data_IF_949815748765
#
_entry.id   IF_949815748765
#
_cell.length_a   1.000
_cell.length_b   1.000
_cell.length_c   1.000
_cell.angle_alpha   90.00
_cell.angle_beta   90.00
_cell.angle_gamma   90.00
#
_symmetry.space_group_name_H-M   'P 1'
#
loop_
_entity.id
_entity.type
_entity.pdbx_description
1 polymer ?
#
# COMPACT_ATOMS: atom_id res chain seq x y z
N UNK A 1 33.54 6.18 22.54
CA UNK A 1 32.07 5.86 23.14
C UNK A 1 31.39 5.99 21.59
N UNK A 2 31.07 4.64 21.22
CA UNK A 2 30.56 4.89 19.38
C UNK A 2 28.72 5.45 19.53
N UNK A 3 28.80 6.72 19.15
CA UNK A 3 27.19 6.87 18.68
C UNK A 3 26.34 5.89 18.16
N UNK A 4 26.20 4.74 18.94
CA UNK A 4 24.64 4.17 17.48
C UNK A 4 23.63 5.24 16.90
N UNK A 5 23.66 5.46 15.58
CA UNK A 5 23.18 5.79 14.78
C UNK A 5 21.67 4.51 14.67
N UNK A 6 20.86 5.24 15.45
CA UNK A 6 19.43 4.46 15.04
C UNK A 6 19.09 4.71 14.49
N UNK A 7 19.09 3.74 13.08
CA UNK A 7 18.29 3.51 12.12
C UNK A 7 16.76 3.37 12.14
N UNK A 8 16.27 5.06 12.77
CA UNK A 8 14.76 5.19 12.93
C UNK A 8 14.02 4.89 11.81
N UNK A 9 13.83 3.48 11.77
CA UNK A 9 13.09 3.58 9.96
C UNK A 9 11.16 3.66 10.91
N UNK A 10 10.48 4.65 10.85
CA UNK A 10 9.57 4.76 10.11
C UNK A 10 8.28 4.45 9.26
N UNK A 11 7.09 4.48 9.37
CA UNK A 11 6.26 3.29 8.20
C UNK A 11 6.91 4.49 6.72
N UNK A 12 7.43 3.65 5.97
CA UNK A 12 7.87 3.89 4.79
C UNK A 12 6.87 4.03 3.99
N UNK A 13 6.71 4.97 3.30
CA UNK A 13 5.58 5.19 1.69
C UNK A 13 6.56 4.90 0.83
N UNK A 14 6.88 4.14 -0.28
CA UNK A 14 7.01 4.17 -1.64
C UNK A 14 6.48 4.01 -2.51
N UNK A 15 6.53 5.31 -3.27
CA UNK A 15 5.67 5.83 -4.23
C UNK A 15 6.30 5.20 -5.71
N UNK A 16 5.56 4.11 -6.13
CA UNK A 16 5.85 3.37 -7.32
C UNK A 16 5.15 4.66 -8.57
N UNK A 17 6.31 5.56 -9.43
CA UNK A 17 6.15 5.86 -10.78
C UNK A 17 5.42 5.02 -11.62
N UNK A 18 3.94 4.94 -11.69
CA UNK A 18 3.84 3.75 -12.77
C UNK A 18 4.16 5.24 -14.27
N UNK A 19 5.30 4.73 -14.75
CA UNK A 19 5.56 5.12 -15.57
C UNK A 19 4.23 4.07 -16.75
N UNK A 20 3.28 5.27 -17.36
CA UNK A 20 2.26 4.80 -18.37
C UNK A 20 3.13 4.55 -19.55
N UNK A 21 2.28 3.23 -20.43
CA UNK A 21 3.32 2.88 -21.09
C UNK A 21 3.46 3.89 -22.73
N UNK A 22 4.39 4.23 -22.86
CA UNK A 22 4.82 5.17 -23.73
C UNK A 22 4.52 4.36 -24.81
N UNK A 23 3.54 4.83 -25.55
CA UNK A 23 3.19 4.31 -26.98
C UNK A 23 3.58 4.89 -28.28
N UNK A 24 4.60 4.23 -28.22
CA UNK A 24 5.89 4.77 -29.33
C UNK A 24 5.43 4.91 -30.53
N UNK A 25 4.45 5.62 -31.23
CA UNK A 25 4.09 4.92 -32.73
C UNK A 25 5.00 5.29 -33.74
N UNK A 26 5.72 4.41 -34.36
CA UNK A 26 6.54 4.79 -35.34
C UNK A 26 5.66 4.52 -36.63
N UNK A 27 5.33 5.33 -37.45
CA UNK A 27 5.28 5.62 -38.80
C UNK A 27 6.03 5.47 -39.95
N UNK A 28 5.78 4.48 -40.54
CA UNK A 28 6.26 4.74 -42.03
C UNK A 28 5.34 3.47 -42.99
N UNK A 29 5.03 4.24 -44.17
CA UNK A 29 3.44 3.24 -44.73
C UNK A 29 3.71 1.74 -44.91
N UNK A 30 2.55 1.38 -45.42
CA UNK A 30 2.02 0.86 -46.76
C UNK A 30 0.51 0.88 -46.47
N UNK A 31 -0.28 1.29 -47.77
CA UNK A 31 -2.08 1.39 -47.57
C UNK A 31 -2.73 0.05 -47.61
N UNK A 32 -3.76 -0.60 -46.73
CA UNK A 32 -4.75 -1.10 -48.01
C UNK A 32 -6.11 -0.85 -46.84
N UNK A 33 -6.78 -0.20 -47.33
CA UNK A 33 -8.46 -0.16 -46.62
C UNK A 33 -9.19 -1.57 -46.66
N UNK A 34 -10.33 -1.69 -45.23
CA UNK A 34 -11.53 -2.48 -45.30
C UNK A 34 -11.76 -1.88 -43.94
N UNK A 35 -13.17 -1.73 -43.88
CA UNK A 35 -14.14 -1.13 -43.46
C UNK A 35 -14.34 -1.78 -41.92
N UNK A 36 -14.05 -1.13 -41.00
CA UNK A 36 -14.85 -2.18 -39.43
C UNK A 36 -15.43 -0.86 -38.85
N UNK A 37 -16.54 -1.24 -38.51
CA UNK A 37 -17.79 -0.66 -37.73
C UNK A 37 -16.85 0.23 -36.53
N UNK A 38 -17.58 0.82 -35.86
CA UNK A 38 -17.22 1.88 -35.05
C UNK A 38 -18.78 1.65 -33.95
N UNK A 39 -18.41 0.46 -32.51
CA UNK A 39 -19.31 0.83 -32.03
C UNK A 39 -19.10 2.05 -30.65
N UNK A 40 -20.00 3.15 -31.21
CA UNK A 40 -20.13 4.28 -30.27
C UNK A 40 -20.62 3.93 -28.77
N UNK A 41 -19.34 3.76 -27.67
CA UNK A 41 -20.04 2.79 -26.33
C UNK A 41 -20.11 4.35 -25.98
N UNK A 42 -21.36 4.60 -25.27
CA UNK A 42 -21.65 5.96 -24.89
C UNK A 42 -21.29 6.37 -23.74
N UNK A 43 -20.11 6.81 -23.30
CA UNK A 43 -19.32 7.20 -21.80
C UNK A 43 -20.17 7.97 -21.26
N UNK A 44 -20.83 7.60 -20.37
CA UNK A 44 -21.60 8.06 -18.84
C UNK A 44 -20.77 6.99 -18.16
N UNK A 45 -20.17 7.75 -17.14
CA UNK A 45 -19.75 6.88 -16.04
C UNK A 45 -18.18 6.89 -15.62
N UNK A 46 -17.73 8.10 -14.56
CA UNK A 46 -17.01 7.51 -13.75
C UNK A 46 -15.76 7.91 -14.14
N UNK A 47 -14.73 9.09 -13.85
CA UNK A 47 -13.02 8.83 -13.87
C UNK A 47 -12.43 7.60 -12.98
N UNK A 48 -12.88 6.28 -13.47
CA UNK A 48 -12.11 5.58 -12.68
C UNK A 48 -11.51 5.23 -14.17
N UNK A 49 -10.06 5.51 -14.41
CA UNK A 49 -9.38 4.81 -15.41
C UNK A 49 -9.26 3.15 -15.02
N UNK A 50 -9.65 2.24 -15.62
CA UNK A 50 -9.45 0.68 -15.70
C UNK A 50 -8.27 0.23 -15.08
N UNK A 51 -6.87 1.08 -16.12
CA UNK A 51 -5.71 1.12 -15.38
C UNK A 51 -4.65 1.63 -14.10
N UNK A 52 -5.62 2.19 -13.48
CA UNK A 52 -5.30 2.56 -12.55
C UNK A 52 -5.51 1.03 -10.89
N UNK A 53 -3.86 0.95 -10.00
CA UNK A 53 -4.36 0.17 -9.10
C UNK A 53 -5.63 0.75 -8.49
N UNK A 54 -5.85 -0.03 -7.83
CA UNK A 54 -7.08 0.19 -7.05
C UNK A 54 -6.39 -0.42 -5.54
N UNK A 55 -5.44 -0.95 -5.40
CA UNK A 55 -4.94 -1.61 -4.18
C UNK A 55 -3.31 -1.16 -3.81
N UNK A 56 -3.13 -1.06 -2.77
CA UNK A 56 -1.83 -0.70 -1.33
C UNK A 56 -1.28 -1.86 -1.34
N UNK A 57 0.00 -2.00 -1.49
CA UNK A 57 0.52 -3.52 -0.86
C UNK A 57 1.27 -2.61 0.54
N UNK A 58 1.51 -3.72 1.40
CA UNK A 58 1.75 -3.53 3.13
C UNK A 58 2.67 -4.70 3.28
N UNK A 59 3.95 -4.27 2.91
CA UNK A 59 4.92 -4.55 3.55
C UNK A 59 5.30 -5.16 4.98
N UNK A 60 4.83 -6.04 5.92
CA UNK A 60 5.36 -5.93 7.03
C UNK A 60 6.56 -7.38 7.63
N UNK A 61 7.37 -6.35 8.55
CA UNK A 61 8.17 -7.42 9.19
C UNK A 61 8.49 -7.06 10.12
N UNK A 62 7.78 -8.81 11.12
CA UNK A 62 7.61 -8.54 12.53
C UNK A 62 8.76 -8.91 13.00
N UNK A 63 9.37 -8.19 13.39
CA UNK A 63 10.88 -8.86 14.30
C UNK A 63 10.60 -9.69 16.20
N UNK A 64 9.09 -8.94 16.27
CA UNK A 64 9.01 -9.76 17.47
C UNK A 64 8.13 -11.02 17.61
N UNK A 65 8.25 -12.11 18.78
CA UNK A 65 8.38 -12.71 18.79
C UNK A 65 6.98 -13.13 19.02
N UNK A 66 5.85 -12.59 19.42
CA UNK A 66 4.84 -12.91 19.42
C UNK A 66 4.34 -12.45 17.93
N UNK A 67 2.61 -12.78 17.57
CA UNK A 67 1.88 -12.62 16.58
C UNK A 67 1.43 -11.10 17.05
N UNK A 68 0.82 -10.56 15.78
CA UNK A 68 0.16 -9.19 15.70
C UNK A 68 -0.81 -9.43 14.66
N UNK A 69 -1.87 -8.79 15.28
CA UNK A 69 -3.19 -9.02 14.36
C UNK A 69 -3.04 -7.16 13.98
N UNK A 70 -3.78 -7.14 12.52
CA UNK A 70 -3.03 -5.46 11.99
C UNK A 70 -4.58 -5.19 11.67
N UNK A 71 -4.91 -3.76 11.54
CA UNK A 71 -6.35 -3.19 11.26
C UNK A 71 -5.65 -1.75 10.41
N UNK A 72 -6.43 -1.59 9.23
CA UNK A 72 -6.21 0.04 8.74
C UNK A 72 -7.47 0.71 8.98
N UNK A 73 -7.08 1.91 9.76
CA UNK A 73 -7.73 2.94 10.24
C UNK A 73 -7.89 3.42 9.15
N UNK A 74 -9.37 4.05 8.56
CA UNK A 74 -9.91 4.63 7.34
C UNK A 74 -10.75 5.92 8.19
N UNK A 75 -11.08 6.57 7.18
CA UNK A 75 -12.04 7.57 7.64
C UNK A 75 -13.34 7.24 7.67
N UNK A 76 -13.76 5.86 6.64
CA UNK A 76 -15.15 5.06 6.71
C UNK A 76 -15.27 4.22 7.46
N UNK A 77 -14.28 3.51 8.70
CA UNK A 77 -14.14 2.85 9.43
C UNK A 77 -12.81 1.82 10.01
N UNK A 78 -12.73 0.65 10.61
CA UNK A 78 -12.01 -0.12 10.55
C UNK A 78 -11.16 -1.41 9.69
N UNK A 79 -10.97 -1.37 9.07
CA UNK A 79 -10.93 -2.99 8.51
C UNK A 79 -10.07 -3.92 8.18
N UNK A 80 -9.99 -5.02 9.05
CA UNK A 80 -9.31 -5.90 8.94
C UNK A 80 -8.23 -5.95 7.72
N UNK A 81 -6.71 -6.41 8.02
CA UNK A 81 -5.42 -6.77 7.08
C UNK A 81 -5.46 -8.01 7.09
N UNK A 82 -5.05 -8.81 8.68
CA UNK A 82 -4.77 -9.65 8.65
C UNK A 82 -3.77 -10.14 9.96
N UNK A 83 -3.24 -11.31 9.80
CA UNK A 83 -2.28 -11.73 11.06
C UNK A 83 -0.75 -11.89 10.35
N UNK A 84 0.11 -11.27 11.39
CA UNK A 84 1.71 -11.78 10.55
C UNK A 84 2.29 -12.28 12.25
N UNK A 85 2.63 -13.71 12.28
CA UNK A 85 3.25 -14.54 13.38
C UNK A 85 4.23 -13.93 13.50
N UNK A 86 5.13 -14.60 15.06
CA UNK A 86 6.15 -14.02 15.40
C UNK A 86 7.58 -14.21 14.48
N UNK A 87 8.45 -13.43 14.78
CA UNK A 87 9.68 -13.31 13.29
C UNK A 87 8.94 -13.90 12.07
N UNK A 88 8.50 -13.15 11.59
CA UNK A 88 8.14 -13.72 9.99
C UNK A 88 7.64 -12.16 9.40
N UNK A 89 7.88 -12.48 7.84
CA UNK A 89 7.35 -11.28 7.30
C UNK A 89 6.29 -11.61 6.25
N UNK A 90 5.58 -10.80 5.89
CA UNK A 90 4.26 -11.04 5.59
C UNK A 90 3.95 -9.87 4.45
N UNK A 91 3.06 -10.12 3.49
CA UNK A 91 3.12 -9.15 2.22
C UNK A 91 1.33 -8.82 2.40
N UNK A 92 0.87 -8.33 2.37
CA UNK A 92 -0.66 -7.74 2.03
C UNK A 92 -0.79 -6.78 1.02
N UNK A 93 -2.35 -7.22 0.34
CA UNK A 93 -2.87 -6.52 -0.70
C UNK A 93 -3.91 -6.11 -0.07
N UNK A 94 -4.26 -4.89 -0.03
CA UNK A 94 -5.89 -3.64 0.35
C UNK A 94 -6.32 -3.10 -0.64
N UNK A 95 -7.73 -3.34 -1.13
CA UNK A 95 -8.47 -2.52 -1.76
C UNK A 95 -8.44 -1.30 -1.36
N UNK A 96 -7.80 -0.20 -1.84
CA UNK A 96 -7.83 1.45 -1.64
C UNK A 96 -7.96 1.93 -2.55
N UNK A 97 -8.94 2.00 -3.35
CA UNK A 97 -9.46 2.65 -4.69
C UNK A 97 -9.37 3.94 -4.71
N UNK A 98 -9.16 4.90 -3.72
CA UNK A 98 -9.73 5.89 -3.37
C UNK A 98 -8.21 6.72 -2.40
N UNK A 99 -7.57 7.75 -2.89
CA UNK A 99 -6.29 8.53 -2.20
C UNK A 99 -7.06 8.78 -0.94
N UNK A 100 -6.45 8.66 0.43
CA UNK A 100 -6.99 9.23 1.89
C UNK A 100 -5.82 9.14 2.99
N UNK A 101 -6.83 9.20 3.98
CA UNK A 101 -5.86 8.87 5.01
C UNK A 101 -6.21 7.71 5.84
N UNK A 102 -5.03 7.09 6.20
CA UNK A 102 -4.88 5.73 7.14
C UNK A 102 -4.22 6.04 7.99
N UNK A 103 -4.28 5.30 9.15
CA UNK A 103 -3.33 4.44 10.39
C UNK A 103 -3.45 3.05 10.29
N UNK A 104 -2.49 2.02 10.78
CA UNK A 104 -1.99 0.93 10.83
C UNK A 104 -2.25 0.61 12.49
N UNK A 105 -3.63 0.00 12.80
CA UNK A 105 -3.64 -0.58 14.21
C UNK A 105 -2.62 -1.58 14.19
N UNK A 106 -1.81 -2.18 15.34
CA UNK A 106 -1.25 -3.03 15.71
C UNK A 106 -1.45 -3.68 16.81
N UNK A 107 -2.11 -5.15 16.87
CA UNK A 107 -2.32 -5.93 18.07
C UNK A 107 -2.00 -7.06 18.40
N UNK A 108 -1.03 -6.77 19.61
CA UNK A 108 0.13 -7.66 19.60
C UNK A 108 -1.03 -9.14 20.50
N UNK A 109 -0.72 -10.03 19.80
CA UNK A 109 -1.62 -11.20 20.60
C UNK A 109 -1.04 -11.45 22.55
N UNK A 110 -1.83 -11.45 23.24
CA UNK A 110 -1.54 -11.63 24.70
C UNK A 110 -0.44 -10.18 25.08
N UNK A 111 -0.58 -8.69 24.11
CA UNK A 111 0.68 -7.80 24.39
C UNK A 111 -0.43 -6.80 24.43
N UNK A 112 0.28 -5.58 24.07
CA UNK A 112 -0.01 -4.40 24.15
C UNK A 112 -0.17 -3.81 22.61
N UNK A 113 -1.75 -2.82 22.37
CA UNK A 113 -2.00 -2.43 20.97
C UNK A 113 -1.59 -0.95 20.65
N UNK A 114 -0.77 -0.71 19.73
CA UNK A 114 -0.36 0.60 18.94
C UNK A 114 -1.32 1.36 17.99
N UNK A 115 -1.50 2.50 17.34
CA UNK A 115 -1.66 2.87 16.70
C UNK A 115 -0.66 4.01 16.09
N UNK A 116 -0.19 3.54 14.22
CA UNK A 116 0.60 4.71 13.70
C UNK A 116 0.35 5.98 13.68
N UNK A 117 1.29 6.33 13.65
CA UNK A 117 0.89 8.09 12.91
C UNK A 117 0.06 8.08 11.60
N UNK A 118 -0.95 9.15 11.52
CA UNK A 118 -1.63 9.32 10.56
C UNK A 118 -1.26 9.29 9.01
N UNK A 119 -1.01 9.06 7.98
CA UNK A 119 -0.37 9.10 6.63
C UNK A 119 -1.38 8.94 5.44
N UNK A 120 -1.18 10.08 4.77
CA UNK A 120 -1.64 9.71 3.41
C UNK A 120 -1.74 8.92 2.53
N UNK A 121 -2.20 7.54 1.61
CA UNK A 121 -1.53 7.04 1.33
C UNK A 121 -2.59 7.04 -0.51
N UNK A 122 -1.94 6.55 -1.49
CA UNK A 122 -2.53 6.51 -2.77
C UNK A 122 -2.59 5.21 -3.37
N UNK A 123 -3.58 4.65 -4.31
CA UNK A 123 -3.82 3.74 -4.53
C UNK A 123 -2.49 3.20 -5.74
N UNK A 124 -1.93 1.98 -5.21
CA UNK A 124 -0.75 2.30 -5.86
C UNK A 124 1.07 1.81 -5.20
N UNK A 125 0.71 2.57 -3.84
CA UNK A 125 1.78 2.48 -2.83
C UNK A 125 1.95 1.06 -1.93
N UNK A 126 3.37 1.09 -2.01
CA UNK A 126 3.88 0.17 -1.15
C UNK A 126 4.17 0.68 -0.06
N UNK A 127 3.54 0.13 1.00
CA UNK A 127 3.61 0.44 2.24
C UNK A 127 5.00 -0.66 3.04
N UNK A 128 5.89 0.30 3.84
CA UNK A 128 6.74 -0.63 4.86
C UNK A 128 6.64 -0.56 5.93
N UNK A 129 6.22 -1.72 7.31
CA UNK A 129 5.63 -1.54 8.19
C UNK A 129 7.02 -2.52 9.02
N UNK A 130 7.60 -1.93 9.81
CA UNK A 130 8.18 -3.15 11.17
C UNK A 130 8.14 -3.03 12.27
N UNK A 131 7.68 -3.46 12.75
CA UNK A 131 7.39 -4.09 14.23
C UNK A 131 8.28 -4.63 14.90
N UNK A 132 8.87 -3.69 15.67
CA UNK A 132 10.10 -4.08 16.55
C UNK A 132 10.10 -5.44 17.93
N UNK A 133 11.53 -5.72 17.46
CA UNK A 133 11.44 -7.02 18.94
C UNK A 133 11.05 -6.47 20.25
N UNK A 134 11.64 -5.32 20.48
CA UNK A 134 10.39 -5.11 21.91
C UNK A 134 9.80 -3.70 21.41
N UNK A 135 8.14 -4.18 21.39
CA UNK A 135 7.19 -3.83 21.26
C UNK A 135 7.26 -2.37 21.18
N UNK A 136 7.47 -1.66 22.86
CA UNK A 136 7.42 -0.52 22.63
C UNK A 136 8.62 0.66 22.33
N UNK A 137 9.30 -0.21 21.17
CA UNK A 137 10.58 0.28 20.27
C UNK A 137 10.06 0.71 18.73
N UNK A 138 8.74 -0.13 19.01
CA UNK A 138 7.98 -0.08 17.28
C UNK A 138 7.61 1.60 16.78
N UNK A 139 7.83 1.60 16.04
CA UNK A 139 7.95 3.46 15.51
C UNK A 139 6.87 3.72 15.09
N UNK A 140 6.41 4.95 15.11
CA UNK A 140 5.35 5.68 14.93
C UNK A 140 4.16 5.59 15.83
N UNK A 141 4.25 4.60 16.73
CA UNK A 141 3.56 4.21 17.67
C UNK A 141 2.97 5.48 18.59
N UNK A 142 2.03 6.00 18.84
CA UNK A 142 1.52 7.09 19.65
C UNK A 142 0.09 6.48 20.31
#
# INVERSE_FOLDING_TARGET
MPSRTSLIKKVRIIRVAQRGPLMVLAHVGVSVCLMSCTEVAKGTHAFTSPDRPQQVRLLVQNMNFNDARLFALATNGRMPIGQVNGKQDREFELDWPLSSSMRIEIDMVAGPQCITSEMQVDPGDILELQIASMFDQTQDCR
#
